data_IF_242254315815
#
_entry.id   IF_242254315815
#
_cell.length_a   1.000
_cell.length_b   1.000
_cell.length_c   1.000
_cell.angle_alpha   90.00
_cell.angle_beta   90.00
_cell.angle_gamma   90.00
#
_symmetry.space_group_name_H-M   'P 1'
#
loop_
_entity.id
_entity.type
_entity.pdbx_description
1 polymer ?
#
# COMPACT_ATOMS: atom_id res chain seq x y z
N UNK A 1 0.55 22.63 -8.88
CA UNK A 1 1.05 21.37 -10.08
C UNK A 1 2.62 21.26 -9.64
N UNK A 2 2.25 20.29 -8.22
CA UNK A 2 3.81 19.42 -7.48
C UNK A 2 4.38 18.60 -8.68
N UNK A 3 4.93 18.62 -9.09
CA UNK A 3 6.37 18.16 -10.14
C UNK A 3 7.08 16.99 -8.95
N UNK A 4 6.51 15.57 -9.24
CA UNK A 4 7.57 14.65 -9.00
C UNK A 4 8.42 14.99 -9.61
N UNK A 5 9.76 15.53 -8.92
CA UNK A 5 11.49 15.62 -9.57
C UNK A 5 11.75 13.71 -9.67
N UNK A 6 11.87 13.31 -10.78
CA UNK A 6 12.87 12.43 -11.09
C UNK A 6 12.44 10.65 -10.49
N UNK A 7 11.68 9.87 -10.76
CA UNK A 7 11.73 8.66 -10.74
C UNK A 7 13.42 8.34 -10.84
N UNK A 8 14.61 8.33 -10.16
CA UNK A 8 15.85 7.62 -10.72
C UNK A 8 15.21 6.03 -10.11
N UNK A 9 15.27 5.78 -11.72
CA UNK A 9 15.35 4.32 -12.34
C UNK A 9 16.74 3.71 -11.64
N UNK A 10 16.38 2.29 -10.33
CA UNK A 10 17.16 1.88 -9.77
C UNK A 10 17.51 1.06 -10.93
N UNK A 11 19.18 1.23 -11.21
CA UNK A 11 20.03 0.40 -11.96
C UNK A 11 20.88 0.28 -11.44
N UNK A 12 20.71 -1.87 -11.25
CA UNK A 12 21.68 -2.33 -10.22
C UNK A 12 23.21 -2.48 -10.60
N UNK A 13 23.50 -2.20 -12.33
CA UNK A 13 24.80 -1.86 -12.60
C UNK A 13 25.49 -0.62 -12.01
N UNK A 14 24.65 0.50 -11.66
CA UNK A 14 24.92 1.56 -11.17
C UNK A 14 25.92 1.46 -9.56
N UNK A 15 25.35 0.84 -8.77
CA UNK A 15 25.88 0.56 -7.94
C UNK A 15 26.95 -0.34 -7.53
N UNK A 16 27.28 -1.08 -8.28
CA UNK A 16 28.37 -2.39 -8.08
C UNK A 16 29.77 -1.35 -8.29
N UNK A 17 29.85 0.42 -8.62
CA UNK A 17 31.04 0.77 -9.37
C UNK A 17 31.52 1.38 -7.57
N UNK A 18 31.21 1.79 -7.05
CA UNK A 18 31.68 2.20 -5.93
C UNK A 18 31.95 1.04 -4.38
N UNK A 19 33.38 1.16 -4.23
CA UNK A 19 33.66 -0.09 -3.73
C UNK A 19 33.61 -0.16 -2.33
N UNK A 20 32.31 -0.37 -1.65
CA UNK A 20 32.46 -0.37 -0.37
C UNK A 20 32.70 -1.39 0.15
N UNK A 21 33.66 -2.16 1.09
CA UNK A 21 33.52 -3.45 1.67
C UNK A 21 32.68 -4.03 2.18
N UNK A 22 32.29 -5.11 1.37
CA UNK A 22 31.12 -6.36 1.73
C UNK A 22 31.42 -6.86 2.95
N UNK A 23 32.12 -7.43 3.99
CA UNK A 23 32.72 -7.64 4.80
C UNK A 23 32.00 -6.86 6.09
N UNK A 24 31.38 -5.67 6.11
CA UNK A 24 30.75 -5.02 6.84
C UNK A 24 29.17 -4.99 6.93
N UNK A 25 28.72 -5.97 6.44
CA UNK A 25 27.12 -5.75 6.27
C UNK A 25 26.52 -7.00 7.42
N UNK A 26 25.86 -6.30 8.30
CA UNK A 26 25.53 -7.06 9.84
C UNK A 26 24.00 -7.94 9.30
N UNK A 27 23.96 -9.21 9.51
CA UNK A 27 22.91 -9.74 9.26
C UNK A 27 21.30 -9.13 9.11
N UNK A 28 21.01 -8.94 8.21
CA UNK A 28 19.50 -8.49 8.27
C UNK A 28 18.87 -9.08 8.87
N UNK A 29 18.73 -10.28 8.80
CA UNK A 29 17.66 -11.18 9.84
C UNK A 29 18.35 -12.36 10.48
N UNK A 30 17.89 -12.75 11.25
CA UNK A 30 18.49 -13.98 12.36
C UNK A 30 17.60 -15.06 11.06
N UNK A 31 18.92 -15.94 10.83
CA UNK A 31 19.10 -16.83 9.62
C UNK A 31 18.75 -17.13 8.37
N UNK A 32 18.85 -15.58 7.99
CA UNK A 32 19.64 -15.23 6.46
C UNK A 32 20.91 -14.71 6.67
N UNK A 33 21.52 -15.47 5.90
CA UNK A 33 22.76 -15.08 4.69
C UNK A 33 22.82 -14.74 3.86
N UNK A 34 23.26 -13.23 3.71
CA UNK A 34 23.62 -12.55 2.37
C UNK A 34 25.32 -13.25 1.82
N UNK A 35 24.92 -13.54 0.35
CA UNK A 35 26.25 -13.42 0.04
C UNK A 35 26.54 -12.30 0.13
N UNK A 36 27.94 -11.91 0.38
CA UNK A 36 29.13 -10.74 0.46
C UNK A 36 29.22 -10.55 -0.99
N UNK A 37 29.11 -11.35 -1.92
CA UNK A 37 29.42 -10.84 -3.22
C UNK A 37 27.93 -10.08 -3.78
N UNK A 38 27.14 -10.09 -3.62
CA UNK A 38 25.90 -8.62 -3.64
C UNK A 38 25.32 -7.90 -2.61
N UNK A 39 25.41 -6.97 -3.06
CA UNK A 39 25.91 -5.55 -2.55
C UNK A 39 23.79 -5.04 -2.17
N UNK A 40 23.53 -5.14 -0.86
CA UNK A 40 22.34 -5.06 -0.51
C UNK A 40 21.97 -3.22 0.07
N UNK A 41 21.69 -2.25 -0.79
CA UNK A 41 21.37 -1.28 -0.05
C UNK A 41 21.34 -0.97 1.58
N UNK A 42 22.16 -0.96 2.11
CA UNK A 42 22.29 -1.26 3.95
C UNK A 42 20.63 0.12 4.71
N UNK A 43 20.33 0.70 3.66
CA UNK A 43 19.47 1.59 3.75
C UNK A 43 17.63 0.58 4.02
N UNK A 44 17.54 -0.32 3.04
CA UNK A 44 16.64 -1.36 3.55
C UNK A 44 16.65 -2.32 4.23
N UNK A 45 17.74 -2.76 4.63
CA UNK A 45 18.09 -3.25 5.87
C UNK A 45 17.89 -2.39 7.39
N UNK A 46 18.83 -1.44 7.50
CA UNK A 46 18.56 -0.61 8.45
C UNK A 46 17.22 0.11 8.77
N UNK A 47 16.26 0.26 7.62
CA UNK A 47 15.30 0.49 7.60
C UNK A 47 14.18 -0.46 8.41
N UNK A 48 14.55 -1.98 7.78
CA UNK A 48 13.87 -3.24 8.61
C UNK A 48 13.96 -3.05 9.36
N UNK A 49 15.09 -2.99 10.07
CA UNK A 49 15.80 -3.21 11.49
C UNK A 49 15.00 -1.70 12.57
N UNK A 50 15.30 -0.70 12.37
CA UNK A 50 14.43 0.91 12.68
C UNK A 50 13.01 0.46 13.00
N UNK A 51 12.46 0.12 11.92
CA UNK A 51 10.73 -0.05 11.87
C UNK A 51 10.56 -1.96 12.67
N UNK A 52 11.38 -2.09 13.75
CA UNK A 52 11.59 -4.00 13.96
C UNK A 52 10.08 -4.51 13.00
N UNK A 53 10.45 -4.87 11.99
CA UNK A 53 9.49 -5.23 11.03
C UNK A 53 8.87 -6.78 11.34
N UNK A 54 10.15 -7.50 11.87
CA UNK A 54 10.10 -8.65 12.07
C UNK A 54 8.44 -8.94 13.07
N UNK A 55 8.87 -7.74 14.18
CA UNK A 55 7.58 -7.64 15.18
C UNK A 55 6.32 -7.04 14.84
N UNK A 56 5.83 -6.11 13.65
CA UNK A 56 5.30 -5.47 13.29
C UNK A 56 4.43 -6.68 12.30
N UNK A 57 5.66 -7.74 11.37
CA UNK A 57 5.00 -9.03 10.68
C UNK A 57 3.97 -9.95 11.63
N UNK A 58 4.97 -10.41 12.90
CA UNK A 58 3.90 -11.43 13.86
C UNK A 58 2.64 -10.43 14.64
N UNK A 59 3.03 -9.31 15.06
CA UNK A 59 1.52 -8.43 15.84
C UNK A 59 0.47 -8.48 14.40
N UNK A 60 0.63 -8.20 13.29
CA UNK A 60 -0.16 -8.41 12.13
C UNK A 60 -0.93 -9.99 11.71
N UNK A 61 -0.44 -11.06 12.62
CA UNK A 61 -0.90 -12.21 12.74
C UNK A 61 -0.57 -13.04 11.67
N UNK A 62 0.93 -12.63 10.91
CA UNK A 62 1.63 -13.84 10.02
C UNK A 62 1.99 -14.67 10.75
N UNK A 63 1.91 -16.27 10.80
CA UNK A 63 1.86 -17.24 11.44
C UNK A 63 3.10 -18.33 10.50
N UNK A 64 3.91 -18.71 10.42
CA UNK A 64 5.02 -19.53 9.76
C UNK A 64 3.71 -21.14 9.42
N UNK A 65 3.64 -21.29 8.42
CA UNK A 65 2.69 -22.28 8.30
C UNK A 65 3.57 -23.65 8.23
N UNK A 66 4.99 -23.59 7.01
CA UNK A 66 5.52 -24.96 7.23
C UNK A 66 7.42 -24.14 6.44
N UNK A 67 8.41 -24.96 6.23
CA UNK A 67 9.45 -24.62 5.65
C UNK A 67 10.43 -23.23 6.23
N UNK A 68 9.64 -21.89 5.13
CA UNK A 68 10.31 -21.12 5.29
C UNK A 68 9.90 -20.18 6.70
N UNK A 69 10.32 -18.68 7.38
CA UNK A 69 9.92 -18.29 8.18
C UNK A 69 9.26 -17.16 7.12
N UNK A 70 8.14 -16.91 7.88
CA UNK A 70 7.18 -15.65 7.54
C UNK A 70 8.08 -14.36 7.49
N UNK A 71 8.69 -14.33 8.32
CA UNK A 71 8.99 -12.86 8.27
C UNK A 71 10.48 -12.99 6.95
N UNK A 72 10.81 -14.18 6.56
CA UNK A 72 11.71 -13.78 5.55
C UNK A 72 11.42 -14.11 4.28
N UNK A 73 10.01 -14.92 4.19
CA UNK A 73 9.28 -14.43 2.95
C UNK A 73 8.52 -13.12 2.61
N UNK A 74 8.17 -12.05 3.85
CA UNK A 74 7.89 -10.85 3.40
C UNK A 74 9.14 -10.31 2.96
N UNK A 75 10.34 -10.58 3.81
CA UNK A 75 11.59 -9.76 3.89
C UNK A 75 11.83 -9.76 1.86
N UNK A 76 11.97 -10.92 1.48
CA UNK A 76 11.90 -11.58 0.14
C UNK A 76 10.82 -10.74 -0.93
N UNK A 77 10.17 -10.64 -0.46
CA UNK A 77 8.39 -9.97 -0.94
C UNK A 77 9.03 -8.84 -1.16
N UNK A 78 9.45 -7.82 -0.29
CA UNK A 78 9.40 -6.27 -0.19
C UNK A 78 10.76 -6.36 -1.05
N UNK A 79 11.54 -6.65 -0.61
CA UNK A 79 12.82 -6.18 -1.48
C UNK A 79 12.96 -6.54 -3.24
N UNK A 80 11.85 -7.88 -3.25
CA UNK A 80 11.67 -8.01 -4.77
C UNK A 80 10.98 -6.46 -5.10
N UNK A 81 9.93 -5.66 -4.43
CA UNK A 81 9.47 -4.81 -5.13
C UNK A 81 10.75 -3.19 -4.76
N UNK A 82 11.31 -3.12 -3.93
CA UNK A 82 12.62 -2.70 -3.48
C UNK A 82 13.32 -2.31 -4.60
N UNK A 83 13.73 -3.58 -4.91
CA UNK A 83 14.71 -3.75 -6.51
C UNK A 83 14.08 -3.36 -7.52
N UNK A 84 12.90 -3.10 -7.96
CA UNK A 84 12.18 -2.68 -8.59
C UNK A 84 11.73 -3.64 -9.89
N UNK A 85 11.99 -4.84 -9.84
CA UNK A 85 12.15 -6.05 -10.85
C UNK A 85 10.51 -6.56 -11.08
N UNK A 86 10.30 -6.82 -12.35
CA UNK A 86 9.51 -6.66 -13.36
C UNK A 86 8.23 -7.75 -12.51
N UNK A 87 9.09 -9.07 -12.13
CA UNK A 87 7.91 -10.00 -11.52
C UNK A 87 8.85 -11.06 -10.96
N UNK A 88 7.94 -11.68 -9.65
CA UNK A 88 8.96 -12.43 -9.02
C UNK A 88 9.62 -13.89 -9.85
N UNK A 89 9.18 -13.94 -10.78
CA UNK A 89 10.02 -15.14 -11.46
C UNK A 89 11.18 -14.76 -12.14
N UNK A 90 11.29 -12.99 -12.47
CA UNK A 90 12.21 -12.44 -13.05
C UNK A 90 13.38 -12.48 -11.51
N UNK A 91 13.06 -11.98 -10.55
CA UNK A 91 13.42 -11.40 -9.07
C UNK A 91 14.17 -13.23 -8.67
N UNK A 92 13.34 -14.16 -9.19
CA UNK A 92 14.00 -15.70 -8.76
C UNK A 92 14.97 -16.40 -9.40
N UNK A 93 15.30 -15.81 -10.42
CA UNK A 93 16.65 -15.91 -11.66
C UNK A 93 17.35 -15.48 -11.03
N UNK A 94 16.99 -14.14 -11.25
CA UNK A 94 18.21 -12.93 -11.00
C UNK A 94 18.91 -12.34 -9.78
N UNK A 95 18.28 -12.71 -8.63
CA UNK A 95 18.42 -12.05 -7.57
C UNK A 95 18.14 -13.04 -6.41
N UNK A 96 16.92 -14.10 -6.31
CA UNK A 96 16.55 -14.45 -4.93
C UNK A 96 17.58 -15.31 -4.44
N UNK A 97 18.44 -16.32 -5.31
CA UNK A 97 19.28 -16.88 -4.55
C UNK A 97 20.73 -16.22 -4.18
N UNK A 98 20.59 -14.89 -4.09
CA UNK A 98 22.00 -14.31 -3.60
C UNK A 98 21.19 -13.96 -1.63
N UNK A 99 19.70 -13.96 -1.29
CA UNK A 99 19.23 -13.14 -0.45
C UNK A 99 18.66 -14.47 0.55
N UNK A 100 18.34 -15.43 -0.34
CA UNK A 100 17.51 -16.26 0.80
C UNK A 100 17.90 -17.58 -0.39
N UNK A 101 17.94 -19.01 0.70
CA UNK A 101 17.19 -20.46 0.19
C UNK A 101 15.79 -20.18 -0.15
N UNK A 102 15.47 -19.83 0.08
CA UNK A 102 14.17 -19.84 -0.72
C UNK A 102 13.72 -19.95 -2.01
N UNK A 103 12.76 -20.66 -2.52
CA UNK A 103 12.28 -20.71 -3.75
C UNK A 103 11.01 -19.57 -3.81
N UNK A 104 10.77 -19.39 -5.14
CA UNK A 104 9.82 -18.72 -5.76
C UNK A 104 8.42 -18.27 -5.05
N UNK A 105 7.89 -19.83 -5.30
CA UNK A 105 6.99 -20.38 -4.58
C UNK A 105 6.64 -20.35 -3.32
N UNK A 106 7.61 -19.65 -2.27
CA UNK A 106 7.18 -19.05 -1.21
C UNK A 106 6.48 -17.78 -1.18
N UNK A 107 7.23 -16.91 -2.48
CA UNK A 107 6.16 -15.86 -2.41
C UNK A 107 4.72 -15.72 -2.73
N UNK A 108 4.63 -16.36 -3.66
CA UNK A 108 3.16 -16.96 -4.03
C UNK A 108 2.56 -17.75 -3.47
N UNK A 109 2.90 -18.48 -2.37
CA UNK A 109 1.80 -19.12 -1.16
C UNK A 109 2.22 -18.46 -0.34
N UNK A 110 2.71 -16.55 -0.02
CA UNK A 110 2.39 -15.94 0.82
C UNK A 110 1.01 -15.31 0.31
N UNK A 111 1.11 -14.91 -0.93
CA UNK A 111 0.41 -13.99 -1.24
C UNK A 111 -1.28 -14.68 -1.76
N UNK A 112 -1.39 -15.75 -2.11
CA UNK A 112 -2.82 -16.25 -1.64
C UNK A 112 -3.09 -16.83 -0.10
N UNK A 113 -2.24 -16.79 0.63
CA UNK A 113 -2.75 -16.77 1.89
C UNK A 113 -3.97 -15.66 2.53
N UNK A 114 -5.12 -15.94 2.59
CA UNK A 114 -6.19 -15.46 2.89
C UNK A 114 -6.21 -14.75 4.29
N UNK A 115 -5.94 -15.53 5.12
CA UNK A 115 -6.00 -15.25 6.46
C UNK A 115 -5.34 -13.80 6.34
N UNK A 116 -4.02 -13.59 5.76
CA UNK A 116 -3.30 -12.31 6.16
C UNK A 116 -3.82 -11.01 6.22
N UNK A 117 -3.27 -10.45 7.11
CA UNK A 117 -4.07 -8.95 7.38
C UNK A 117 -2.98 -8.04 6.84
N UNK A 118 -2.48 -7.98 5.53
CA UNK A 118 -1.80 -6.91 5.42
C UNK A 118 -2.60 -5.42 5.58
N UNK A 119 -3.47 -5.26 5.70
CA UNK A 119 -4.19 -3.78 6.08
C UNK A 119 -3.55 -3.18 7.48
N UNK A 120 -3.62 -4.47 8.35
CA UNK A 120 -3.27 -3.96 9.80
C UNK A 120 -1.18 -4.25 9.73
N UNK A 121 -0.34 -4.99 8.84
CA UNK A 121 0.70 -4.81 8.59
C UNK A 121 1.17 -3.05 7.65
N UNK A 122 0.51 -3.01 7.01
CA UNK A 122 0.53 -1.45 6.36
C UNK A 122 0.23 -0.34 7.47
N UNK A 123 -0.88 -0.40 8.27
CA UNK A 123 -1.15 0.46 9.72
C UNK A 123 -0.17 0.44 10.28
N UNK A 124 0.23 -0.50 11.23
CA UNK A 124 1.41 -0.88 11.95
C UNK A 124 3.27 -0.13 11.51
N UNK A 125 3.15 -0.30 10.36
CA UNK A 125 4.27 0.23 9.45
C UNK A 125 4.01 1.62 9.42
N UNK A 126 2.92 2.13 8.72
CA UNK A 126 3.15 3.28 8.27
C UNK A 126 2.92 4.10 10.05
N UNK A 127 2.14 3.72 10.98
CA UNK A 127 2.26 4.15 12.47
C UNK A 127 3.98 4.21 13.07
N UNK A 128 4.47 3.35 12.84
CA UNK A 128 5.74 2.82 13.06
C UNK A 128 6.97 4.54 12.43
N UNK A 129 6.29 4.45 11.30
CA UNK A 129 7.25 5.79 10.77
C UNK A 129 6.74 6.70 10.67
N UNK A 130 5.59 7.08 11.37
CA UNK A 130 5.03 8.43 11.49
C UNK A 130 5.91 8.71 12.90
N UNK A 131 5.74 8.06 14.01
CA UNK A 131 6.29 8.22 15.40
C UNK A 131 7.67 8.00 15.27
N UNK A 132 8.61 7.60 14.24
CA UNK A 132 9.72 7.38 14.17
C UNK A 132 10.48 8.70 13.70
N UNK A 133 9.84 9.12 12.57
CA UNK A 133 9.95 10.69 11.61
C UNK A 133 9.78 11.62 12.69
N UNK A 134 8.92 11.92 13.87
CA UNK A 134 8.27 12.82 14.24
C UNK A 134 7.12 13.69 13.69
N UNK A 135 6.77 12.84 12.63
CA UNK A 135 5.73 13.90 12.09
C UNK A 135 4.26 14.24 12.59
N UNK A 136 4.07 13.97 13.55
CA UNK A 136 3.35 14.47 14.46
C UNK A 136 3.48 15.96 14.91
N UNK A 137 5.14 16.67 14.93
CA UNK A 137 5.20 17.37 15.11
C UNK A 137 5.22 18.81 13.88
N UNK A 138 5.09 17.87 12.56
CA UNK A 138 4.70 18.99 11.49
C UNK A 138 3.73 19.77 10.84
N UNK A 139 4.25 20.68 10.82
CA UNK A 139 3.38 21.94 10.42
C UNK A 139 2.34 21.90 9.99
N UNK A 140 1.88 21.45 8.78
CA UNK A 140 1.13 20.93 7.97
C UNK A 140 0.59 19.70 7.82
N UNK A 141 -0.63 18.85 7.90
CA UNK A 141 -0.71 17.14 8.03
C UNK A 141 -1.92 17.68 7.13
N UNK A 142 -2.11 16.31 6.13
CA UNK A 142 -3.24 16.43 4.81
C UNK A 142 -3.41 15.27 4.51
N UNK A 143 -4.28 14.78 5.53
CA UNK A 143 -5.21 13.41 4.44
C UNK A 143 -5.44 13.94 2.84
N UNK A 144 -4.26 12.97 1.96
CA UNK A 144 -4.94 12.72 0.67
C UNK A 144 -5.61 11.98 0.12
N UNK A 145 -6.64 11.45 -0.54
CA UNK A 145 -7.19 10.71 -1.12
C UNK A 145 -7.47 10.76 -2.24
N UNK A 146 -6.81 9.45 -3.31
CA UNK A 146 -6.92 9.32 -4.32
C UNK A 146 -7.49 8.29 -5.20
N UNK A 147 -7.59 7.88 -6.39
CA UNK A 147 -8.42 6.54 -6.60
C UNK A 147 -7.42 5.88 -7.85
N UNK A 148 -6.54 5.19 -8.24
CA UNK A 148 -6.14 4.53 -9.50
C UNK A 148 -6.59 3.22 -10.06
N UNK A 149 -6.50 3.48 -11.44
CA UNK A 149 -6.67 2.03 -11.83
C UNK A 149 -5.20 1.20 -12.44
N UNK A 150 -5.17 0.29 -11.47
CA UNK A 150 -4.04 -0.94 -11.86
C UNK A 150 -4.52 -1.92 -12.68
N UNK A 151 -3.69 -1.97 -14.17
CA UNK A 151 -4.17 -2.18 -15.05
C UNK A 151 -3.52 -3.65 -15.23
N UNK A 152 -4.47 -4.72 -15.50
CA UNK A 152 -4.47 -6.15 -15.84
C UNK A 152 -4.42 -6.82 -16.69
N UNK A 153 -3.83 -7.66 -16.99
CA UNK A 153 -4.06 -8.54 -18.54
C UNK A 153 -4.92 -9.51 -18.04
N UNK A 154 -5.84 -9.72 -17.14
CA UNK A 154 -6.88 -11.38 -17.32
C UNK A 154 -8.31 -10.66 -16.56
N UNK A 155 -8.98 -11.46 -17.17
CA UNK A 155 -10.40 -10.87 -17.00
C UNK A 155 -11.28 -12.00 -16.07
N UNK A 156 -10.32 -13.21 -15.38
CA UNK A 156 -10.45 -14.25 -14.14
C UNK A 156 -10.04 -13.79 -12.59
N UNK A 157 -9.48 -12.64 -12.80
CA UNK A 157 -8.86 -11.48 -11.27
C UNK A 157 -9.78 -10.93 -11.08
N UNK A 158 -9.79 -11.09 -9.39
CA UNK A 158 -11.10 -10.63 -8.88
C UNK A 158 -11.11 -9.35 -8.64
N UNK A 159 -11.67 -8.63 -9.14
CA UNK A 159 -12.81 -7.07 -9.07
C UNK A 159 -11.82 -6.62 -10.10
N UNK A 160 -11.52 -7.02 -11.41
CA UNK A 160 -11.11 -6.64 -12.49
C UNK A 160 -12.37 -6.25 -13.07
N UNK A 161 -12.25 -5.01 -13.57
CA UNK A 161 -13.32 -4.40 -14.68
C UNK A 161 -13.11 -4.12 -15.55
N UNK A 162 -13.71 -3.12 -16.25
CA UNK A 162 -13.28 -2.05 -17.43
C UNK A 162 -13.34 -0.82 -17.34
N UNK A 163 -12.50 0.24 -17.12
CA UNK A 163 -12.56 1.36 -16.69
C UNK A 163 -12.27 2.14 -17.72
N UNK A 164 -12.95 3.46 -17.69
CA UNK A 164 -12.16 4.51 -18.82
C UNK A 164 -11.04 5.44 -18.08
N UNK A 165 -9.85 5.05 -19.06
CA UNK A 165 -8.70 5.86 -18.61
C UNK A 165 -8.34 7.33 -19.08
N UNK A 166 -8.63 8.27 -18.33
CA UNK A 166 -8.45 9.50 -18.80
C UNK A 166 -7.34 10.05 -19.74
N UNK A 167 -6.01 9.24 -18.57
CA UNK A 167 -5.20 9.13 -19.49
C UNK A 167 -4.76 9.32 -20.85
N UNK A 168 -5.26 7.62 -21.08
CA UNK A 168 -5.23 7.10 -22.34
C UNK A 168 -6.20 7.84 -23.27
N UNK A 169 -7.50 7.77 -23.00
CA UNK A 169 -8.47 7.81 -23.47
C UNK A 169 -9.52 7.36 -24.13
N UNK A 170 -9.19 5.74 -23.61
CA UNK A 170 -9.79 4.51 -23.88
C UNK A 170 -9.73 3.97 -22.59
N UNK A 171 -10.66 3.02 -22.38
CA UNK A 171 -10.75 1.58 -21.87
C UNK A 171 -9.53 0.99 -21.67
N UNK A 172 -9.66 0.82 -20.61
CA UNK A 172 -8.63 -0.32 -20.05
C UNK A 172 -9.05 -1.58 -19.07
N UNK A 173 -8.65 -2.90 -18.89
CA UNK A 173 -8.88 -4.04 -17.85
C UNK A 173 -8.09 -3.39 -16.82
N UNK A 174 -8.60 -3.48 -15.31
CA UNK A 174 -7.90 -3.07 -14.36
C UNK A 174 -8.81 -2.88 -12.96
N UNK A 175 -8.15 -2.94 -12.12
CA UNK A 175 -9.06 -3.22 -10.60
C UNK A 175 -8.71 -0.99 -10.04
N UNK A 176 -9.59 -0.95 -9.50
CA UNK A 176 -9.61 0.25 -8.89
C UNK A 176 -9.66 0.50 -7.60
N UNK A 177 -8.61 1.02 -7.66
CA UNK A 177 -8.23 1.05 -5.81
C UNK A 177 -8.08 2.60 -5.36
N UNK A 178 -8.82 2.80 -4.32
CA UNK A 178 -8.59 3.89 -3.48
C UNK A 178 -7.78 3.88 -2.42
N UNK A 179 -6.71 4.89 -2.34
CA UNK A 179 -5.27 5.01 -1.44
C UNK A 179 -5.79 6.12 -0.97
N UNK A 180 -5.90 6.28 0.77
CA UNK A 180 -5.41 7.62 1.71
C UNK A 180 -3.68 7.53 2.07
N UNK A 181 -3.37 8.23 1.32
CA UNK A 181 -2.20 8.99 2.37
C UNK A 181 -2.29 10.16 3.11
N UNK A 182 -0.82 10.12 4.08
CA UNK A 182 -0.92 11.32 5.23
C UNK A 182 0.10 12.20 4.32
N UNK A 183 0.22 13.53 3.65
CA UNK A 183 1.49 14.21 3.38
C UNK A 183 1.34 14.93 3.98
N UNK A 184 2.99 15.60 4.34
CA UNK A 184 3.27 16.40 5.21
C UNK A 184 4.04 17.20 4.40
N UNK A 185 4.73 19.14 4.85
CA UNK A 185 5.77 19.74 4.53
C UNK A 185 7.05 18.66 3.40
N UNK A 186 7.79 17.29 4.20
CA UNK A 186 8.75 16.75 4.70
C UNK A 186 8.42 15.02 3.82
N UNK A 187 7.48 14.90 3.66
CA UNK A 187 7.11 13.03 3.37
C UNK A 187 5.61 13.02 2.99
N UNK A 188 5.77 11.95 2.40
CA UNK A 188 4.14 11.70 2.29
C UNK A 188 4.37 10.12 2.32
N UNK A 189 3.49 9.30 3.27
CA UNK A 189 3.11 8.37 3.66
C UNK A 189 1.33 7.69 3.42
N UNK A 190 1.75 6.82 2.72
CA UNK A 190 0.73 5.64 2.29
C UNK A 190 -0.18 5.35 3.82
N UNK A 191 -1.21 5.39 4.11
CA UNK A 191 -2.31 4.52 5.32
C UNK A 191 -2.57 3.69 5.04
N UNK A 192 -3.37 3.40 4.00
CA UNK A 192 -4.26 2.52 3.57
C UNK A 192 -4.85 2.46 2.52
N UNK A 193 -5.12 1.29 1.56
CA UNK A 193 -5.97 1.28 0.36
C UNK A 193 -7.31 -0.04 0.47
N UNK A 194 -7.28 0.17 -0.75
CA UNK A 194 -8.96 -0.44 -0.32
C UNK A 194 -9.50 -0.63 -2.55
N UNK A 195 -9.84 -2.06 -2.95
CA UNK A 195 -10.37 -1.90 -4.18
C UNK A 195 -12.06 -1.75 -3.97
N UNK A 196 -11.95 -0.75 -4.70
CA UNK A 196 -13.14 -0.42 -5.40
C UNK A 196 -13.93 -0.82 -6.20
N UNK A 197 -15.11 -1.64 -5.92
CA UNK A 197 -15.77 -2.67 -6.61
C UNK A 197 -17.65 -1.74 -6.67
N UNK A 198 -17.67 -1.42 -8.09
CA UNK A 198 -19.17 -0.87 -8.18
C UNK A 198 -20.30 -1.73 -7.69
N UNK A 199 -21.57 -1.22 -7.07
CA UNK A 199 -22.40 -2.05 -6.78
C UNK A 199 -22.81 -2.92 -8.26
N UNK A 200 -22.77 -2.24 -9.34
CA UNK A 200 -23.33 -2.67 -10.80
C UNK A 200 -22.67 -4.18 -11.12
N UNK A 201 -21.70 -4.24 -10.64
CA UNK A 201 -20.34 -5.35 -10.78
C UNK A 201 -20.65 -5.81 -9.90
N UNK A 202 -20.94 -5.68 -8.15
CA UNK A 202 -21.26 -6.61 -7.33
C UNK A 202 -22.12 -7.52 -7.79
N UNK A 203 -23.02 -7.91 -8.36
CA UNK A 203 -24.11 -8.67 -8.80
C UNK A 203 -24.01 -9.89 -9.73
N UNK A 204 -22.40 -9.60 -10.61
CA UNK A 204 -21.84 -10.67 -11.24
C UNK A 204 -20.46 -11.49 -10.16
N UNK A 205 -20.37 -10.86 -9.15
CA UNK A 205 -19.11 -11.43 -8.40
C UNK A 205 -19.32 -12.56 -8.36
N UNK A 206 -18.72 -13.60 -8.25
CA UNK A 206 -18.55 -14.87 -7.49
C UNK A 206 -17.59 -14.62 -6.59
N UNK A 207 -17.29 -15.36 -5.20
CA UNK A 207 -16.51 -14.75 -4.57
C UNK A 207 -15.62 -15.99 -4.69
N UNK A 208 -14.42 -15.57 -4.92
CA UNK A 208 -13.37 -16.37 -5.50
C UNK A 208 -12.55 -16.96 -4.31
N UNK A 209 -12.90 -16.58 -2.98
CA UNK A 209 -11.88 -16.97 -1.59
C UNK A 209 -12.89 -18.04 -1.36
N UNK A 210 -11.43 -19.39 -0.90
CA UNK A 210 -12.49 -20.61 -0.26
C UNK A 210 -12.81 -20.08 1.48
N UNK A 211 -12.50 -19.58 2.08
CA UNK A 211 -13.39 -19.11 3.38
C UNK A 211 -13.78 -17.47 3.51
N UNK A 212 -14.88 -17.39 3.06
CA UNK A 212 -15.73 -15.67 3.26
C UNK A 212 -15.33 -15.51 4.51
N UNK A 213 -14.89 -15.81 5.56
CA UNK A 213 -14.45 -15.19 6.79
C UNK A 213 -13.13 -14.79 6.77
N UNK A 214 -12.10 -15.21 6.07
CA UNK A 214 -11.44 -14.77 5.77
C UNK A 214 -10.81 -13.20 5.32
N UNK A 215 -9.79 -13.03 6.08
CA UNK A 215 -9.53 -11.72 6.29
C UNK A 215 -9.66 -10.82 4.46
N UNK A 216 -9.63 -11.64 3.46
CA UNK A 216 -9.21 -11.68 2.05
C UNK A 216 -10.78 -11.45 1.96
N UNK A 217 -10.98 -12.30 1.92
CA UNK A 217 -12.97 -12.64 1.63
C UNK A 217 -13.87 -11.63 2.42
N UNK A 218 -13.68 -11.50 3.32
CA UNK A 218 -14.50 -10.25 4.18
C UNK A 218 -14.40 -9.47 3.51
N UNK A 219 -12.80 -8.89 3.50
CA UNK A 219 -12.53 -7.68 2.27
C UNK A 219 -13.41 -7.47 0.77
N UNK A 220 -13.40 -8.60 0.43
CA UNK A 220 -13.67 -8.54 -0.42
C UNK A 220 -15.12 -8.35 -0.48
N UNK A 221 -15.83 -9.32 -0.25
CA UNK A 221 -17.81 -9.08 0.31
C UNK A 221 -18.15 -7.50 0.66
N UNK A 222 -17.07 -7.13 1.37
CA UNK A 222 -17.50 -5.65 1.95
C UNK A 222 -17.18 -4.40 0.68
N UNK A 223 -16.28 -4.94 -0.42
CA UNK A 223 -16.02 -3.36 -1.08
C UNK A 223 -17.10 -3.15 -2.15
N UNK A 224 -18.36 -4.15 -2.64
CA UNK A 224 -19.11 -3.63 -3.54
C UNK A 224 -20.44 -3.52 -2.54
N UNK A 225 -20.67 -2.98 -1.39
CA UNK A 225 -21.73 -2.82 -0.42
C UNK A 225 -21.22 -0.92 0.11
N UNK A 226 -20.32 -0.36 -0.13
CA UNK A 226 -19.78 0.83 0.24
C UNK A 226 -19.47 1.42 -1.01
N UNK A 227 -19.64 2.80 -1.09
CA UNK A 227 -19.26 4.09 -2.09
C UNK A 227 -18.27 3.84 -1.58
N UNK A 228 -17.75 5.27 -2.84
CA UNK A 228 -16.05 5.55 -2.46
C UNK A 228 -15.85 6.49 -1.51
N UNK A 229 -17.25 7.60 -1.05
CA UNK A 229 -17.56 8.38 -0.01
C UNK A 229 -17.11 7.85 1.31
N UNK A 230 -18.10 6.48 1.29
CA UNK A 230 -18.21 6.01 2.80
C UNK A 230 -17.07 4.78 2.64
N UNK A 231 -16.42 4.38 1.88
CA UNK A 231 -14.67 4.03 1.99
C UNK A 231 -13.92 4.73 2.18
N UNK A 232 -13.77 5.96 2.02
CA UNK A 232 -12.75 6.79 2.19
C UNK A 232 -13.18 7.00 3.72
N UNK A 233 -14.43 7.65 3.87
CA UNK A 233 -14.84 8.06 5.40
C UNK A 233 -14.29 6.83 6.50
N UNK A 234 -14.69 5.54 5.94
CA UNK A 234 -13.91 4.08 6.97
C UNK A 234 -12.42 4.01 6.96
N UNK A 235 -11.71 4.64 6.00
CA UNK A 235 -10.14 4.87 5.97
C UNK A 235 -9.56 5.50 6.97
N UNK A 236 -10.23 6.59 6.69
CA UNK A 236 -9.71 8.15 7.55
C UNK A 236 -10.30 7.48 9.49
N UNK A 237 -11.10 7.28 9.38
CA UNK A 237 -11.70 6.69 10.67
C UNK A 237 -10.82 5.67 10.92
N UNK A 238 -10.23 4.83 11.09
CA UNK A 238 -9.14 4.15 11.37
C UNK A 238 -8.38 4.15 11.51
N UNK A 239 -7.44 5.14 10.67
CA UNK A 239 -6.21 5.92 10.97
C UNK A 239 -6.10 6.88 11.97
N UNK A 240 -7.37 7.27 12.49
CA UNK A 240 -7.40 8.91 13.28
C UNK A 240 -7.62 7.80 14.68
N UNK A 241 -8.47 6.50 14.35
CA UNK A 241 -8.18 6.04 15.77
C UNK A 241 -6.97 5.25 15.84
N UNK A 242 -5.71 4.77 15.36
CA UNK A 242 -4.53 4.14 14.99
C UNK A 242 -3.73 5.44 16.04
N UNK A 243 -4.19 6.77 15.90
CA UNK A 243 -3.48 7.69 16.53
C UNK A 243 -2.35 8.58 15.54
N UNK A 244 -2.92 8.43 14.11
CA UNK A 244 -2.34 9.33 13.24
C UNK A 244 -3.46 10.71 12.82
N UNK A 245 -3.34 11.85 12.83
CA UNK A 245 -3.60 12.99 12.83
C UNK A 245 -3.21 13.64 11.75
N UNK A 246 -4.28 14.47 11.19
CA UNK A 246 -4.03 15.41 9.88
C UNK A 246 -5.14 16.97 9.78
N UNK A 247 -4.89 18.08 9.56
CA UNK A 247 -5.69 19.21 9.62
C UNK A 247 -6.78 19.36 8.61
N UNK A 248 -5.90 19.13 7.67
CA UNK A 248 -6.84 18.96 6.02
C UNK A 248 -7.18 17.71 5.76
N UNK A 249 -7.93 17.33 4.56
CA UNK A 249 -8.42 16.46 4.13
C UNK A 249 -8.47 16.79 2.34
N UNK A 250 -7.31 16.38 1.46
CA UNK A 250 -7.64 16.95 0.05
C UNK A 250 -7.82 15.55 -0.59
N UNK A 251 -8.73 15.60 -1.71
CA UNK A 251 -9.72 15.00 -2.66
C UNK A 251 -9.97 15.23 -3.86
N UNK A 252 -9.88 14.49 -4.65
CA UNK A 252 -10.45 15.14 -6.44
C UNK A 252 -11.94 15.48 -5.86
N UNK A 253 -12.87 15.93 -7.41
CA UNK A 253 -14.09 15.88 -7.39
C UNK A 253 -14.89 14.87 -7.76
N UNK A 254 -14.51 13.60 -7.50
CA UNK A 254 -15.25 12.46 -7.07
C UNK A 254 -15.45 12.47 -5.83
N UNK A 255 -14.53 13.16 -4.55
CA UNK A 255 -15.11 12.75 -3.21
C UNK A 255 -15.81 14.38 -2.77
N UNK A 256 -16.17 15.15 -3.72
CA UNK A 256 -16.51 16.63 -3.70
C UNK A 256 -17.97 16.55 -3.07
N UNK A 257 -18.64 15.78 -2.15
CA UNK A 257 -19.84 15.26 -1.63
C UNK A 257 -20.53 15.54 -0.78
N UNK A 258 -21.85 15.57 -0.14
CA UNK A 258 -22.02 15.69 1.01
C UNK A 258 -21.61 15.03 2.32
N UNK A 259 -21.83 13.80 2.08
CA UNK A 259 -21.32 12.62 2.85
C UNK A 259 -19.89 13.16 3.13
N UNK A 260 -19.01 13.27 2.23
CA UNK A 260 -17.44 13.27 2.40
C UNK A 260 -17.40 15.00 3.35
N UNK A 261 -17.92 15.85 3.01
CA UNK A 261 -18.08 17.12 4.10
C UNK A 261 -18.22 17.13 5.31
N UNK A 262 -19.18 16.48 5.26
CA UNK A 262 -20.20 15.57 6.57
C UNK A 262 -19.11 14.40 7.57
N UNK A 263 -18.34 13.66 6.92
CA UNK A 263 -17.04 13.28 7.14
C UNK A 263 -16.29 14.00 7.64
N UNK A 264 -15.90 14.91 6.93
CA UNK A 264 -14.03 16.12 7.34
C UNK A 264 -14.80 16.66 8.64
N UNK A 265 -16.11 17.28 8.63
CA UNK A 265 -16.37 17.72 9.97
C UNK A 265 -16.51 17.06 11.55
N UNK A 266 -17.21 15.74 11.20
CA UNK A 266 -17.12 15.11 12.07
C UNK A 266 -16.02 13.87 12.48
N UNK A 267 -14.71 14.17 12.05
CA UNK A 267 -13.66 14.36 12.03
C UNK A 267 -12.25 15.46 12.89
N UNK A 268 -13.43 16.49 12.69
CA UNK A 268 -12.67 17.95 13.03
C UNK A 268 -11.71 18.02 11.88
N UNK A 269 -11.38 17.61 10.84
CA UNK A 269 -10.20 18.30 9.66
C UNK A 269 -10.87 19.28 8.63
N UNK A 270 -10.01 20.39 8.34
CA UNK A 270 -10.72 20.76 7.44
C UNK A 270 -10.69 20.08 5.74
N UNK A 271 -11.92 20.09 5.23
CA UNK A 271 -12.13 19.53 3.77
C UNK A 271 -11.47 20.34 2.37
N UNK A 272 -10.91 20.20 1.89
CA UNK A 272 -10.17 21.04 0.51
C UNK A 272 -10.73 19.89 -0.69
N UNK A 273 -11.49 20.35 -0.85
CA UNK A 273 -12.29 19.06 -2.40
C UNK A 273 -12.42 20.12 -3.46
N UNK A 274 -11.96 19.06 -4.52
CA UNK A 274 -12.54 20.21 -5.85
C UNK A 274 -13.95 19.27 -5.94
N UNK A 275 -14.54 20.36 -6.38
CA UNK A 275 -16.23 20.48 -6.98
C UNK A 275 -16.38 20.70 -8.03
N UNK A 276 -17.48 19.67 -8.59
CA UNK A 276 -17.72 19.32 -9.88
C UNK A 276 -18.66 20.42 -10.58
N UNK A 277 -18.50 21.01 -11.59
CA UNK A 277 -19.31 22.23 -12.44
C UNK A 277 -20.52 21.20 -12.48
N UNK A 278 -21.22 22.43 -11.68
CA UNK A 278 -22.57 22.44 -12.22
C UNK A 278 -24.14 21.56 -11.69
N UNK A 279 -23.86 21.01 -10.26
CA UNK A 279 -24.56 20.55 -9.40
C UNK A 279 -24.72 20.89 -7.81
N UNK A 280 -25.62 21.46 -7.60
CA UNK A 280 -25.72 22.26 -6.25
C UNK A 280 -24.14 23.19 -5.99
N UNK A 281 -24.95 24.86 -5.44
CA UNK A 281 -24.61 25.82 -4.62
C UNK A 281 -24.99 25.26 -3.33
N UNK A 282 -23.33 25.19 -2.80
CA UNK A 282 -23.50 24.65 -1.02
C UNK A 282 -23.69 26.25 -0.41
N UNK A 283 -24.82 26.30 0.18
CA UNK A 283 -24.79 27.98 0.66
C UNK A 283 -24.01 27.63 1.93
N UNK A 284 -22.98 27.91 2.49
CA UNK A 284 -22.66 27.87 3.91
C UNK A 284 -23.96 29.02 4.74
N UNK A 285 -24.48 27.99 5.35
CA UNK A 285 -25.46 28.95 6.38
C UNK A 285 -24.34 29.84 7.19
N UNK A 286 -24.57 30.94 7.51
CA UNK A 286 -23.38 32.01 8.69
C UNK A 286 -24.12 31.57 10.31
#
# INVERSE_FOLDING_TARGET
>A
MFMFKDKQQYHPEAHLKNGTNADSLPPLISGIVIDSKHYIDNLFADTWKKLKMNSLIKRAGFIKRSGVEVTEAVFILLLWKWLNMSSIAMFSRNALGTFSMARKDVMYDLLKREEINWRALNSQTAKAVYQQNKLTGSRVKAFVLDDSIKTRCGKKMEGVSSYFDHVTGRHVMGQQVLTLGLATEEAFLPLDSQIYISQLKARELINPYKDGQSVAGKRYSEAPTQSKPEMASHMMKRVIRSGMEADYVLADAWFGTKPMIRTALELDVCAILRMKKGQNEISCGS
#
